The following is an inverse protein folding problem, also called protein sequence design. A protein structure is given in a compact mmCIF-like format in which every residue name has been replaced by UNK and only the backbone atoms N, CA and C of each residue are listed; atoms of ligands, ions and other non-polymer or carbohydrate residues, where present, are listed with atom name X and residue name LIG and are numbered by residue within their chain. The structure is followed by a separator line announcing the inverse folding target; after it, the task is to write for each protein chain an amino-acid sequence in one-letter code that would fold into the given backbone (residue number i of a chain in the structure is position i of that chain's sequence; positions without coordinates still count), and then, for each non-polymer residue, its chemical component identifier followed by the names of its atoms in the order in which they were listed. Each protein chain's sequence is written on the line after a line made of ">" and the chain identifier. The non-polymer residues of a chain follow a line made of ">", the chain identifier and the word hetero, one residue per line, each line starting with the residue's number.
data_IF_800220875381
#
_entry.id   IF_800220875381
#
_cell.length_a   1.000
_cell.length_b   1.000
_cell.length_c   1.000
_cell.angle_alpha   90.00
_cell.angle_beta   90.00
_cell.angle_gamma   90.00
#
_symmetry.space_group_name_H-M   'P 1'
#
loop_
_entity.id
_entity.type
_entity.pdbx_description
1 polymer ?
#
# COMPACT_ATOMS: atom_id res chain seq x y z
N UNK A 1 -77.50 -59.17 14.29
CA UNK A 1 -78.56 -58.18 14.95
C UNK A 1 -77.75 -57.36 16.16
N UNK A 2 -77.46 -56.83 16.03
CA UNK A 2 -77.27 -55.36 16.88
C UNK A 2 -75.94 -54.31 16.58
N UNK A 3 -76.79 -53.37 16.68
CA UNK A 3 -76.04 -51.91 16.11
C UNK A 3 -75.08 -51.19 17.07
N UNK A 4 -74.35 -51.00 17.42
CA UNK A 4 -73.31 -49.67 18.22
C UNK A 4 -71.79 -49.68 18.25
N UNK A 5 -71.15 -48.16 18.23
CA UNK A 5 -71.76 -46.86 18.51
C UNK A 5 -70.44 -46.50 17.41
N UNK A 6 -71.17 -44.52 16.95
CA UNK A 6 -70.20 -43.76 16.51
C UNK A 6 -69.17 -43.52 17.83
N UNK A 7 -68.40 -43.03 17.32
CA UNK A 7 -67.67 -42.18 18.29
C UNK A 7 -66.36 -41.59 17.12
N UNK A 8 -66.80 -39.62 16.62
CA UNK A 8 -65.60 -39.21 15.82
C UNK A 8 -64.69 -38.90 17.01
N UNK A 9 -63.25 -39.11 16.44
CA UNK A 9 -61.79 -38.38 16.98
C UNK A 9 -61.89 -37.98 15.38
N UNK A 10 -61.62 -36.22 16.01
CA UNK A 10 -61.00 -35.70 14.98
C UNK A 10 -59.35 -35.57 15.61
N UNK A 11 -58.70 -36.30 13.92
CA UNK A 11 -57.74 -36.11 14.14
C UNK A 11 -56.70 -34.53 13.33
N UNK A 12 -56.39 -34.59 14.18
CA UNK A 12 -55.94 -32.66 14.02
C UNK A 12 -54.73 -32.90 13.26
N UNK A 13 -54.49 -31.87 12.22
CA UNK A 13 -53.51 -31.70 11.14
C UNK A 13 -52.60 -30.92 11.67
N UNK A 14 -51.34 -31.99 12.45
CA UNK A 14 -50.30 -30.79 12.61
C UNK A 14 -49.40 -29.90 11.17
N UNK A 15 -49.52 -29.05 11.11
CA UNK A 15 -48.93 -28.73 9.95
C UNK A 15 -47.20 -28.29 10.64
N UNK A 16 -46.47 -29.02 10.73
CA UNK A 16 -44.88 -28.83 10.53
C UNK A 16 -44.66 -27.33 10.07
N UNK A 17 -44.18 -26.64 10.59
CA UNK A 17 -43.70 -25.49 10.09
C UNK A 17 -42.25 -25.55 10.88
N UNK A 18 -41.72 -26.18 9.14
CA UNK A 18 -40.06 -26.37 9.78
C UNK A 18 -39.63 -24.66 9.40
N UNK A 19 -39.04 -24.10 10.58
CA UNK A 19 -38.33 -22.82 10.65
C UNK A 19 -36.87 -23.27 10.07
N UNK A 20 -36.85 -22.86 8.82
CA UNK A 20 -35.87 -22.64 8.15
C UNK A 20 -34.82 -21.53 8.50
N UNK A 21 -34.13 -21.71 9.49
CA UNK A 21 -33.07 -20.89 9.89
C UNK A 21 -32.34 -20.97 9.15
N UNK A 22 -32.12 -19.97 8.42
CA UNK A 22 -30.40 -19.47 7.68
C UNK A 22 -29.53 -19.34 8.10
N UNK A 23 -28.79 -19.59 8.13
CA UNK A 23 -27.10 -19.74 8.64
C UNK A 23 -26.89 -18.58 7.81
N UNK A 24 -26.99 -17.57 8.07
CA UNK A 24 -26.10 -16.77 8.05
C UNK A 24 -24.39 -16.49 8.30
N UNK A 25 -24.11 -17.83 7.70
CA UNK A 25 -22.25 -17.42 7.55
C UNK A 25 -21.99 -16.22 7.26
N UNK A 26 -21.95 -15.26 8.44
CA UNK A 26 -21.30 -13.99 7.71
C UNK A 26 -19.08 -14.34 7.50
N UNK A 27 -19.37 -14.00 6.84
CA UNK A 27 -17.56 -14.27 6.24
C UNK A 27 -16.71 -13.68 7.29
N UNK A 28 -16.55 -13.74 8.26
CA UNK A 28 -15.76 -12.92 9.07
C UNK A 28 -14.55 -12.72 8.32
N UNK A 29 -14.62 -11.17 7.80
CA UNK A 29 -13.15 -10.55 7.24
C UNK A 29 -11.70 -10.81 7.65
N UNK A 30 -11.23 -12.07 7.27
CA UNK A 30 -9.78 -12.37 7.86
C UNK A 30 -9.15 -10.76 8.14
N UNK A 31 -8.95 -9.67 7.84
CA UNK A 31 -8.70 -8.58 8.01
C UNK A 31 -9.60 -7.69 8.83
N UNK A 32 -9.60 -6.96 9.98
CA UNK A 32 -10.20 -5.84 10.27
C UNK A 32 -9.58 -4.30 10.27
N UNK A 33 -10.57 -3.32 10.03
CA UNK A 33 -10.09 -2.16 10.20
C UNK A 33 -9.88 -1.83 11.49
N UNK A 34 -9.39 -0.81 11.89
CA UNK A 34 -8.45 -0.28 12.83
C UNK A 34 -7.16 -1.06 14.07
N UNK A 35 -7.69 -2.47 12.69
CA UNK A 35 -6.39 -3.28 13.51
C UNK A 35 -5.42 -4.11 12.91
N UNK A 36 -5.51 -4.44 11.88
CA UNK A 36 -4.79 -4.56 10.52
C UNK A 36 -4.53 -3.66 9.56
N UNK A 37 -5.81 -2.84 9.17
CA UNK A 37 -5.02 -1.59 8.37
C UNK A 37 -6.63 -0.59 9.04
N UNK A 38 -6.05 0.38 8.83
CA UNK A 38 -6.64 2.05 8.93
C UNK A 38 -6.74 2.55 7.80
N UNK A 39 -8.61 2.90 7.80
CA UNK A 39 -8.65 3.67 6.38
C UNK A 39 -8.25 5.53 6.62
N UNK A 40 -7.98 5.92 5.63
CA UNK A 40 -7.50 7.36 5.86
C UNK A 40 -9.12 8.18 5.82
N UNK A 41 -8.52 9.38 6.74
CA UNK A 41 -9.68 10.60 6.91
C UNK A 41 -9.99 11.19 5.60
N UNK A 42 -9.12 11.17 4.34
CA UNK A 42 -9.37 11.84 3.68
C UNK A 42 -8.85 10.89 2.42
N UNK A 43 -9.92 10.59 1.35
CA UNK A 43 -9.09 9.34 0.24
C UNK A 43 -8.59 10.41 -0.74
N UNK A 44 -7.17 9.88 -0.78
CA UNK A 44 -6.33 10.50 -2.03
C UNK A 44 -6.86 10.09 -3.39
N UNK A 45 -6.87 10.91 -4.35
CA UNK A 45 -7.22 10.73 -5.88
C UNK A 45 -5.78 9.75 -6.42
N UNK A 46 -6.39 9.16 -6.82
CA UNK A 46 -5.92 8.21 -7.65
C UNK A 46 -5.33 8.85 -8.71
N UNK A 47 -4.17 8.52 -9.78
CA UNK A 47 -4.09 9.12 -11.19
C UNK A 47 -5.14 8.64 -12.50
N UNK A 48 -5.33 6.88 -11.99
CA UNK A 48 -6.09 6.25 -13.08
C UNK A 48 -7.45 5.48 -12.04
N UNK A 49 -8.66 6.28 -12.51
CA UNK A 49 -10.08 5.84 -11.66
C UNK A 49 -10.27 3.85 -11.61
N UNK A 50 -9.76 3.58 -13.16
CA UNK A 50 -9.82 2.39 -13.24
C UNK A 50 -9.10 1.33 -12.94
N UNK A 51 -7.97 1.96 -12.09
CA UNK A 51 -6.99 1.08 -11.99
C UNK A 51 -6.75 1.30 -9.96
N UNK A 52 -6.58 -0.03 -9.50
CA UNK A 52 -5.89 0.09 -7.90
C UNK A 52 -4.65 0.36 -7.44
N UNK A 53 -4.35 1.64 -7.56
CA UNK A 53 -2.96 2.31 -6.81
C UNK A 53 -2.63 1.53 -5.72
N UNK A 54 -1.59 0.73 -5.49
CA UNK A 54 -0.74 0.77 -4.26
C UNK A 54 0.50 1.52 -4.56
N UNK A 55 0.60 2.44 -3.01
CA UNK A 55 1.62 3.20 -2.73
C UNK A 55 2.83 2.73 -1.61
N UNK A 56 4.01 2.60 -1.95
CA UNK A 56 4.67 2.50 -0.42
C UNK A 56 5.11 3.91 -0.32
N UNK A 57 4.95 4.10 0.75
CA UNK A 57 5.52 5.02 1.58
C UNK A 57 6.84 4.59 2.66
N UNK A 58 7.79 5.31 1.79
CA UNK A 58 9.58 4.74 2.24
C UNK A 58 10.17 6.02 2.09
N UNK A 59 12.00 5.43 3.01
CA UNK A 59 12.63 6.71 2.74
C UNK A 59 14.26 5.83 2.48
N UNK A 60 15.39 5.76 1.61
CA UNK A 60 16.47 5.36 1.21
C UNK A 60 16.86 5.70 3.05
N UNK A 61 16.75 6.40 4.05
CA UNK A 61 17.34 6.20 5.02
C UNK A 61 16.80 4.96 6.20
N UNK A 62 15.67 4.69 5.74
CA UNK A 62 15.42 3.69 6.54
C UNK A 62 16.06 1.85 6.79
N UNK A 63 16.62 1.61 7.74
CA UNK A 63 16.45 0.09 7.07
C UNK A 63 15.29 -0.95 6.99
N UNK A 64 14.38 -0.35 7.81
CA UNK A 64 13.09 -1.27 6.99
C UNK A 64 12.94 -1.24 6.00
N UNK A 65 12.81 -0.03 5.59
CA UNK A 65 12.56 -0.07 3.68
C UNK A 65 13.55 -0.85 2.87
N UNK A 66 14.57 -0.86 3.26
CA UNK A 66 16.16 -1.27 3.05
C UNK A 66 15.44 -2.72 2.69
N UNK A 67 15.38 -3.73 3.81
CA UNK A 67 14.81 -5.31 4.19
C UNK A 67 13.59 -5.48 3.32
N UNK A 68 12.75 -4.23 3.48
CA UNK A 68 11.47 -4.87 2.27
C UNK A 68 11.78 -4.78 0.91
N UNK A 69 12.59 -4.43 0.06
CA UNK A 69 13.00 -4.31 -1.35
C UNK A 69 12.97 -5.55 -1.99
N UNK A 70 13.30 -6.23 -1.01
CA UNK A 70 13.39 -8.07 -1.99
C UNK A 70 11.85 -8.54 -2.08
N UNK A 71 11.22 -8.51 -1.05
CA UNK A 71 10.07 -8.96 -0.54
C UNK A 71 9.21 -8.13 -2.02
N UNK A 72 9.01 -7.04 -1.65
CA UNK A 72 8.10 -5.44 -2.44
C UNK A 72 8.73 -5.74 -4.01
N UNK A 73 9.42 -6.32 -4.60
CA UNK A 73 9.62 -6.43 -5.88
C UNK A 73 9.45 -7.66 -6.14
N UNK A 74 9.19 -8.91 -5.75
CA UNK A 74 9.22 -10.15 -5.92
C UNK A 74 7.16 -10.09 -5.51
N UNK A 75 6.76 -9.13 -4.78
CA UNK A 75 5.29 -9.24 -5.39
C UNK A 75 4.77 -7.91 -5.95
N UNK A 76 5.29 -7.43 -6.35
CA UNK A 76 4.85 -6.25 -7.63
C UNK A 76 5.31 -6.88 -8.68
N UNK A 77 6.25 -8.10 -9.12
CA UNK A 77 5.88 -8.73 -10.49
C UNK A 77 5.10 -9.82 -10.72
N UNK A 78 4.19 -9.92 -9.38
CA UNK A 78 3.23 -10.65 -9.75
C UNK A 78 1.87 -9.95 -9.77
N UNK A 79 1.70 -8.86 -9.77
CA UNK A 79 0.68 -7.56 -10.19
C UNK A 79 0.17 -7.74 -11.12
N UNK A 80 -1.41 -8.07 -11.24
CA UNK A 80 -2.37 -8.16 -12.65
C UNK A 80 -2.33 -6.67 -13.33
N UNK A 81 -2.61 -6.45 -14.18
CA UNK A 81 -2.74 -5.70 -15.10
C UNK A 81 -3.12 -4.09 -14.84
N UNK A 82 -4.57 -4.54 -14.31
CA UNK A 82 -5.46 -3.22 -12.91
C UNK A 82 -4.78 -3.24 -12.07
N UNK A 83 -3.90 -3.30 -11.56
CA UNK A 83 -3.24 -2.70 -10.41
C UNK A 83 -2.01 -1.97 -11.04
N UNK A 84 -1.86 -0.89 -10.23
CA UNK A 84 -0.45 -0.31 -10.17
C UNK A 84 0.59 0.41 -9.49
N UNK A 85 1.68 -0.42 -8.93
CA UNK A 85 2.40 0.00 -7.67
C UNK A 85 3.70 1.30 -7.99
N UNK A 86 3.46 2.19 -7.28
CA UNK A 86 4.38 3.21 -6.99
C UNK A 86 4.80 3.63 -5.78
N UNK A 87 5.75 4.36 -5.55
CA UNK A 87 6.65 5.08 -4.48
C UNK A 87 6.51 6.46 -3.75
N UNK A 88 6.63 6.35 -3.27
CA UNK A 88 6.13 8.03 -2.20
C UNK A 88 7.25 7.86 -1.11
N UNK A 89 7.87 8.90 -1.24
CA UNK A 89 9.27 9.02 -0.04
C UNK A 89 8.46 9.84 0.82
N UNK A 90 9.08 9.27 2.02
CA UNK A 90 8.89 10.00 3.49
C UNK A 90 9.82 11.58 3.26
N UNK A 91 9.19 12.64 4.09
CA UNK A 91 10.03 13.95 3.91
C UNK A 91 9.54 13.77 5.87
N UNK A 92 10.02 13.68 6.46
CA UNK A 92 9.93 13.67 8.21
C UNK A 92 11.00 14.43 8.12
N UNK A 93 11.21 15.52 9.43
CA UNK A 93 12.19 16.07 9.80
C UNK A 93 13.19 14.99 10.43
N UNK A 94 14.15 14.49 9.17
CA UNK A 94 14.74 13.49 9.43
C UNK A 94 16.32 13.60 9.37
N UNK A 95 16.94 13.50 9.33
CA UNK A 95 18.47 13.72 8.92
C UNK A 95 18.56 12.83 7.03
N UNK A 96 18.82 13.60 6.04
CA UNK A 96 18.93 13.25 4.84
C UNK A 96 17.16 12.82 3.91
N UNK A 97 16.53 12.48 5.29
CA UNK A 97 15.29 12.46 4.51
C UNK A 97 14.62 13.32 3.47
N UNK A 98 14.78 14.45 3.50
CA UNK A 98 14.35 15.59 2.31
C UNK A 98 14.93 15.36 1.01
N UNK A 99 16.24 15.24 1.59
CA UNK A 99 17.63 15.00 0.31
C UNK A 99 17.11 13.67 -0.91
N UNK A 100 16.49 12.16 0.44
CA UNK A 100 16.67 11.42 -0.26
C UNK A 100 15.24 11.38 -0.86
N UNK A 101 14.00 11.86 -0.53
CA UNK A 101 12.70 12.07 -1.66
C UNK A 101 12.85 12.77 -2.46
N UNK A 102 13.87 14.44 -2.51
CA UNK A 102 14.17 14.91 -4.10
C UNK A 102 14.99 13.81 -5.25
N UNK A 103 15.75 13.50 -4.37
CA UNK A 103 16.64 12.41 -5.10
C UNK A 103 15.96 11.48 -5.55
N UNK A 104 15.19 10.46 -5.17
CA UNK A 104 14.09 9.82 -5.62
C UNK A 104 13.46 10.40 -6.94
N UNK A 105 12.63 11.29 -6.71
CA UNK A 105 11.90 11.92 -7.84
C UNK A 105 13.00 12.81 -9.22
N UNK A 106 14.26 12.93 -8.65
CA UNK A 106 14.75 13.89 -9.74
C UNK A 106 15.58 12.50 -10.29
N UNK A 107 15.79 11.07 -10.49
CA UNK A 107 16.32 9.66 -10.62
C UNK A 107 15.09 9.44 -11.28
N UNK A 108 13.85 9.18 -10.78
CA UNK A 108 12.75 9.10 -11.80
C UNK A 108 12.68 10.01 -12.89
N UNK A 109 12.92 11.48 -12.85
CA UNK A 109 13.16 12.27 -13.87
C UNK A 109 14.17 12.07 -15.23
N UNK A 110 14.67 11.32 -15.13
CA UNK A 110 16.23 10.92 -15.16
C UNK A 110 15.95 9.49 -15.88
N UNK A 111 14.99 8.94 -15.83
CA UNK A 111 14.78 7.87 -16.43
C UNK A 111 15.66 6.51 -16.23
N UNK A 112 16.28 7.02 -14.73
CA UNK A 112 17.73 6.08 -14.09
C UNK A 112 17.19 5.34 -12.88
N UNK A 113 15.86 5.40 -11.95
CA UNK A 113 15.46 4.91 -10.93
C UNK A 113 15.33 3.65 -10.91
N UNK A 114 15.16 2.62 -11.92
CA UNK A 114 15.19 1.82 -11.86
C UNK A 114 16.84 0.92 -11.36
N UNK A 115 17.39 1.14 -12.09
CA UNK A 115 19.11 1.02 -11.71
C UNK A 115 19.74 1.67 -10.86
N UNK A 116 18.93 2.82 -9.91
CA UNK A 116 20.00 2.74 -8.77
C UNK A 116 19.17 2.98 -7.18
N UNK A 117 17.71 3.18 -7.64
CA UNK A 117 16.66 3.18 -6.24
C UNK A 117 17.57 1.78 -5.29
N UNK A 118 18.13 0.92 -6.00
CA UNK A 118 18.75 -0.51 -4.99
C UNK A 118 19.98 -0.13 -4.59
N UNK A 119 21.01 0.51 -5.33
CA UNK A 119 22.32 0.90 -5.25
C UNK A 119 22.31 1.86 -3.77
N UNK A 120 21.48 2.46 -4.03
CA UNK A 120 21.32 4.23 -2.95
C UNK A 120 21.01 3.39 -1.70
N UNK A 121 19.76 2.70 -1.86
CA UNK A 121 20.13 1.50 -0.42
C UNK A 121 21.14 1.00 0.21
N UNK A 122 21.59 0.56 -0.81
CA UNK A 122 23.00 -0.94 -0.72
C UNK A 122 24.10 0.13 -0.15
N UNK A 123 24.07 1.20 -0.68
CA UNK A 123 25.42 2.35 0.26
C UNK A 123 25.30 2.94 1.44
N UNK A 124 23.99 2.77 1.36
CA UNK A 124 23.70 3.77 2.98
C UNK A 124 23.61 2.42 3.86
N UNK A 125 23.07 1.49 3.80
CA UNK A 125 22.90 0.33 4.86
C UNK A 125 23.65 -1.00 4.58
N UNK A 126 24.57 -1.42 3.40
CA UNK A 126 25.22 -2.46 3.47
C UNK A 126 26.69 -1.62 3.78
N UNK A 127 27.07 -0.34 3.02
CA UNK A 127 28.66 0.71 3.13
C UNK A 127 28.58 1.20 3.79
N UNK A 128 27.69 1.89 4.50
CA UNK A 128 27.70 2.48 5.85
C UNK A 128 28.07 4.28 4.98
N UNK A 129 27.33 4.68 3.79
CA UNK A 129 27.75 6.12 3.06
C UNK A 129 26.92 6.79 3.43
N UNK A 130 27.23 7.80 3.82
CA UNK A 130 26.55 8.94 4.57
C UNK A 130 26.17 10.05 3.25
N UNK A 131 25.52 9.53 2.54
CA UNK A 131 24.86 10.32 1.05
C UNK A 131 23.36 11.04 1.79
N UNK A 132 23.76 12.20 2.96
CA UNK A 132 22.68 13.01 3.34
C UNK A 132 22.48 14.15 2.89
N UNK A 133 23.81 14.78 1.90
CA UNK A 133 23.41 16.53 1.42
C UNK A 133 23.95 15.84 -0.12
N UNK A 134 23.30 17.02 -1.02
CA UNK A 134 23.08 17.03 -2.30
C UNK A 134 24.42 16.45 -3.15
N UNK A 135 25.49 17.32 -2.41
CA UNK A 135 26.62 17.04 -3.16
C UNK A 135 27.43 15.98 -3.23
N UNK A 136 27.19 14.67 -1.91
CA UNK A 136 27.61 13.35 -1.55
C UNK A 136 26.62 12.68 -2.26
N UNK A 137 25.73 13.41 -2.59
CA UNK A 137 24.40 11.83 -3.45
C UNK A 137 24.88 12.44 -4.84
N UNK A 138 24.85 13.72 -5.41
CA UNK A 138 25.82 13.92 -6.70
C UNK A 138 26.65 12.99 -7.21
N UNK A 139 27.81 13.02 -6.46
CA UNK A 139 29.01 11.93 -6.49
C UNK A 139 28.67 10.71 -6.60
N UNK A 140 28.04 10.45 -5.53
CA UNK A 140 27.68 9.08 -5.59
C UNK A 140 26.79 8.20 -6.97
N UNK A 141 25.96 9.48 -7.39
CA UNK A 141 25.30 8.52 -8.82
C UNK A 141 25.82 9.00 -10.09
N UNK A 142 27.02 9.79 -10.06
CA UNK A 142 27.76 10.00 -11.01
C UNK A 142 29.06 8.57 -11.32
N UNK A 143 29.55 8.25 -9.98
CA UNK A 143 30.11 6.65 -10.10
C UNK A 143 29.09 5.61 -10.95
N UNK A 144 27.93 5.81 -10.94
CA UNK A 144 26.86 4.91 -12.22
C UNK A 144 26.70 5.54 -13.32
N UNK A 145 27.43 6.56 -13.26
CA UNK A 145 27.10 7.21 -15.24
C UNK A 145 26.07 8.35 -15.27
N UNK A 146 25.59 8.76 -14.03
CA UNK A 146 24.87 10.20 -14.05
C UNK A 146 25.77 11.21 -14.16
N UNK A 147 25.61 11.72 -15.38
CA UNK A 147 25.63 13.33 -15.26
C UNK A 147 25.79 14.52 -13.63
N UNK A 148 26.96 14.38 -13.60
CA UNK A 148 26.91 15.55 -12.36
C UNK A 148 25.72 16.85 -12.18
N UNK A 149 26.47 17.52 -13.40
CA UNK A 149 25.30 18.70 -14.12
C UNK A 149 24.04 18.45 -14.32
N UNK A 150 23.99 17.59 -15.11
CA UNK A 150 22.39 17.19 -15.29
C UNK A 150 21.54 16.83 -14.02
N UNK A 151 21.95 16.46 -13.03
CA UNK A 151 21.54 15.75 -11.66
C UNK A 151 21.41 17.17 -11.05
N UNK A 152 22.31 17.49 -10.89
CA UNK A 152 21.85 19.13 -9.84
C UNK A 152 21.16 19.79 -10.80
N UNK A 153 21.19 20.29 -12.12
CA UNK A 153 20.17 20.79 -12.51
C UNK A 153 18.71 20.26 -12.54
N UNK A 154 18.29 18.94 -12.92
CA UNK A 154 17.46 18.67 -12.36
C UNK A 154 16.74 18.45 -10.96
N UNK A 155 17.52 18.28 -10.12
CA UNK A 155 17.38 18.10 -8.69
C UNK A 155 16.73 19.41 -8.24
N UNK A 156 17.48 20.80 -8.72
CA UNK A 156 16.92 21.89 -8.01
C UNK A 156 16.11 22.72 -9.02
N UNK A 157 16.25 22.59 -10.26
CA UNK A 157 15.42 23.58 -11.34
C UNK A 157 14.60 22.95 -11.72
N UNK A 158 13.87 21.59 -11.72
CA UNK A 158 13.29 20.54 -12.50
C UNK A 158 11.64 21.03 -11.74
N UNK A 159 11.04 21.63 -12.24
CA UNK A 159 9.62 22.06 -11.99
C UNK A 159 8.47 20.38 -11.72
N UNK A 160 8.91 19.26 -12.42
CA UNK A 160 8.31 18.30 -12.48
C UNK A 160 9.00 17.32 -11.33
N UNK A 161 9.92 18.18 -10.62
CA UNK A 161 10.84 17.23 -9.73
C UNK A 161 10.31 18.30 -8.18
N UNK A 162 9.81 19.29 -8.30
CA UNK A 162 9.61 20.27 -7.07
C UNK A 162 7.83 20.07 -7.40
N UNK A 163 6.92 19.62 -8.25
CA UNK A 163 5.17 19.33 -7.87
C UNK A 163 5.66 18.10 -7.57
N UNK A 164 6.29 16.73 -8.13
CA UNK A 164 6.31 15.46 -7.17
C UNK A 164 6.39 15.20 -5.82
N UNK A 165 7.81 16.18 -5.48
CA UNK A 165 7.79 16.38 -4.19
C UNK A 165 7.05 17.12 -3.24
N UNK A 166 6.04 18.17 -3.67
CA UNK A 166 5.24 18.86 -3.02
C UNK A 166 3.98 18.19 -2.96
N UNK A 167 3.74 17.42 -3.78
CA UNK A 167 2.56 16.21 -3.57
C UNK A 167 2.87 15.46 -2.75
N UNK A 168 3.86 14.82 -2.55
CA UNK A 168 4.89 13.94 -1.50
C UNK A 168 4.73 14.51 -0.70
N UNK A 169 4.54 15.36 -0.23
CA UNK A 169 4.52 16.69 1.26
C UNK A 169 2.73 16.51 1.92
N UNK A 170 2.28 16.90 0.93
CA UNK A 170 0.91 16.93 0.94
C UNK A 170 0.22 15.89 1.23
N UNK A 171 0.46 14.39 0.52
CA UNK A 171 0.08 13.05 0.80
C UNK A 171 0.22 12.47 2.27
N UNK A 172 1.72 12.83 2.68
CA UNK A 172 2.41 12.84 3.68
C UNK A 172 1.64 12.57 5.35
N UNK A 173 0.80 14.04 4.82
CA UNK A 173 0.06 14.33 6.16
C UNK A 173 -1.39 13.85 6.08
N UNK A 174 -1.99 13.03 4.85
CA UNK A 174 -3.24 12.53 4.49
C UNK A 174 -3.14 10.93 4.98
N UNK A 175 -1.57 10.18 4.49
CA UNK A 175 -1.17 9.35 5.05
C UNK A 175 -1.49 8.99 6.65
N UNK A 176 -0.97 9.76 7.32
CA UNK A 176 -0.83 9.64 8.84
C UNK A 176 -0.12 8.91 9.31
N UNK A 177 1.22 8.13 8.62
CA UNK A 177 2.22 6.97 8.67
C UNK A 177 2.46 7.61 10.11
N UNK A 178 2.64 6.35 11.22
CA UNK A 178 3.72 6.28 11.96
C UNK A 178 5.00 6.34 11.77
N UNK A 179 5.01 5.30 10.99
CA UNK A 179 6.83 4.63 10.63
C UNK A 179 6.43 4.41 9.17
N UNK A 180 7.81 4.09 8.48
CA UNK A 180 8.30 3.73 7.06
C UNK A 180 8.60 2.24 7.21
N UNK A 181 8.24 1.29 6.38
CA UNK A 181 7.50 1.20 5.25
C UNK A 181 5.87 1.38 5.80
N UNK A 182 5.25 1.88 4.73
CA UNK A 182 3.90 1.79 5.13
C UNK A 182 3.22 1.31 3.54
N UNK A 183 2.26 1.21 3.63
CA UNK A 183 1.67 0.61 2.34
C UNK A 183 0.09 1.43 2.17
N UNK A 184 -0.22 2.31 1.13
CA UNK A 184 -1.34 2.73 0.64
C UNK A 184 -2.22 2.04 -0.29
N UNK A 185 -3.38 1.78 -0.14
CA UNK A 185 -4.19 0.91 -1.13
C UNK A 185 -5.61 1.71 -1.46
N UNK A 186 -5.55 2.31 -3.08
CA UNK A 186 -6.49 2.98 -3.53
C UNK A 186 -6.24 4.37 -3.32
N UNK A 187 -5.83 5.11 -2.50
CA UNK A 187 -5.61 6.44 -1.79
C UNK A 187 -6.83 6.58 -0.41
N UNK A 188 -6.95 4.97 -0.17
CA UNK A 188 -7.94 5.08 1.21
C UNK A 188 -7.88 3.98 2.37
N UNK A 189 -6.52 3.40 2.25
CA UNK A 189 -6.26 2.22 3.17
C UNK A 189 -4.69 2.34 3.48
N UNK A 190 -4.30 2.29 4.73
CA UNK A 190 -3.20 2.32 4.78
C UNK A 190 -2.97 1.24 5.75
N UNK A 191 -1.51 0.45 5.83
CA UNK A 191 -0.97 -0.35 6.29
C UNK A 191 0.49 0.02 7.14
N UNK A 192 0.82 -0.43 8.19
CA UNK A 192 1.80 -0.41 8.47
C UNK A 192 2.29 -1.81 9.25
N UNK A 193 3.64 -2.23 8.97
CA UNK A 193 4.21 -3.16 9.76
C UNK A 193 3.85 -3.55 11.23
N UNK A 194 3.41 -2.27 12.13
CA UNK A 194 2.99 -2.59 13.52
C UNK A 194 1.15 -3.31 13.97
N UNK A 195 0.55 -2.99 12.43
CA UNK A 195 -0.59 -3.23 12.13
C UNK A 195 -1.02 -5.45 12.05
N UNK A 196 0.34 -5.21 11.65
CA UNK A 196 0.72 -7.06 11.41
C UNK A 196 2.13 -7.21 12.26
N UNK A 197 2.04 -7.32 13.40
CA UNK A 197 2.86 -7.90 14.17
C UNK A 197 4.30 -7.81 13.75
N UNK A 198 4.76 -6.38 13.36
CA UNK A 198 5.67 -5.92 12.57
C UNK A 198 6.41 -7.25 11.18
N UNK A 199 5.11 -8.00 10.70
CA UNK A 199 5.35 -8.87 9.43
C UNK A 199 5.87 -7.61 8.15
N UNK A 200 6.74 -8.01 7.18
CA UNK A 200 6.96 -7.14 5.96
C UNK A 200 5.65 -7.90 5.20
N UNK A 201 5.74 -9.58 5.42
CA UNK A 201 4.96 -10.41 4.46
C UNK A 201 3.37 -10.27 4.91
N UNK A 202 3.40 -9.91 6.26
CA UNK A 202 1.94 -9.27 6.98
C UNK A 202 1.13 -8.63 6.32
N UNK A 203 2.20 -7.66 6.11
CA UNK A 203 1.37 -6.22 5.40
C UNK A 203 1.24 -6.34 3.93
N UNK A 204 1.73 -7.41 3.09
CA UNK A 204 1.20 -7.54 1.91
C UNK A 204 0.35 -8.77 1.56
N UNK A 205 -0.53 -9.67 2.44
CA UNK A 205 -1.56 -10.40 2.79
C UNK A 205 -2.63 -8.90 2.74
N UNK A 206 -2.18 -8.34 3.77
CA UNK A 206 -3.24 -7.30 3.91
C UNK A 206 -3.82 -6.13 2.84
N UNK A 207 -2.74 -6.15 1.88
CA UNK A 207 -2.64 -4.99 0.67
C UNK A 207 -3.79 -5.98 -0.41
N UNK A 208 -3.31 -7.56 -0.44
CA UNK A 208 -3.81 -8.50 -1.43
C UNK A 208 -5.49 -8.57 -0.83
N UNK A 209 -5.55 -8.54 -0.03
CA UNK A 209 -7.31 -8.62 0.77
C UNK A 209 -7.85 -7.25 0.44
N UNK A 210 -7.25 -6.40 0.44
CA UNK A 210 -7.70 -4.81 0.12
C UNK A 210 -7.85 -4.68 -1.34
N UNK A 211 -6.73 -5.05 -2.10
CA UNK A 211 -7.18 -4.86 -3.61
C UNK A 211 -8.40 -5.97 -4.03
N UNK A 212 -8.42 -6.61 -3.65
CA UNK A 212 -9.93 -7.78 -3.10
C UNK A 212 -11.32 -6.72 -3.05
N UNK A 213 -10.91 -6.78 -1.72
CA UNK A 213 -12.08 -5.63 -1.71
C UNK A 213 -12.28 -4.69 -2.59
N UNK A 214 -11.55 -3.71 -3.10
CA UNK A 214 -11.57 -2.62 -4.16
C UNK A 214 -12.17 -3.26 -5.26
N UNK A 215 -11.79 -4.43 -5.97
CA UNK A 215 -12.17 -5.23 -6.95
C UNK A 215 -13.40 -5.13 -6.96
N UNK A 216 -14.05 -6.14 -5.85
CA UNK A 216 -15.25 -6.24 -5.82
C UNK A 216 -16.36 -5.14 -5.58
N UNK A 217 -16.00 -4.05 -4.85
CA UNK A 217 -16.28 -2.73 -4.87
C UNK A 217 -17.15 -1.91 -6.05
N UNK A 218 -15.43 -1.76 -7.09
CA UNK A 218 -15.71 -1.80 -8.35
C UNK A 218 -16.71 -2.22 -9.57
N UNK A 219 -16.39 -3.83 -9.64
CA UNK A 219 -17.36 -4.44 -10.09
C UNK A 219 -19.26 -4.12 -9.81
N UNK A 220 -19.49 -3.85 -8.84
CA UNK A 220 -20.86 -3.58 -8.11
C UNK A 220 -21.42 -2.25 -8.49
N UNK A 221 -20.12 -1.55 -8.99
CA UNK A 221 -20.75 0.30 -9.98
C UNK A 221 -21.09 0.22 -11.32
N UNK A 222 -20.63 -0.93 -11.85
CA UNK A 222 -21.06 -1.31 -13.23
C UNK A 222 -22.47 -1.98 -12.99
#
# INVERSE_FOLDING_TARGET
>A
MIIKRFRSATVALSTILVLFAGLSFGSESKYEEGKHYAKLSVPIQTEDPKKIEVTEYFSYGCPHCFRFEGLISQWKSQLESDIVFKRSPAIWNVPGYQVFARTYYTLESLGVLPELHLQIFRAIHNNGRRLDTIEKMTEFVSEYGVDPEKFLRTYNDSFGVKAKYQRALARQKIYAARGVPALIVNGKYRIEGSMVSNSNLGMLQVVDFLISKEKNLQSTRE
#
